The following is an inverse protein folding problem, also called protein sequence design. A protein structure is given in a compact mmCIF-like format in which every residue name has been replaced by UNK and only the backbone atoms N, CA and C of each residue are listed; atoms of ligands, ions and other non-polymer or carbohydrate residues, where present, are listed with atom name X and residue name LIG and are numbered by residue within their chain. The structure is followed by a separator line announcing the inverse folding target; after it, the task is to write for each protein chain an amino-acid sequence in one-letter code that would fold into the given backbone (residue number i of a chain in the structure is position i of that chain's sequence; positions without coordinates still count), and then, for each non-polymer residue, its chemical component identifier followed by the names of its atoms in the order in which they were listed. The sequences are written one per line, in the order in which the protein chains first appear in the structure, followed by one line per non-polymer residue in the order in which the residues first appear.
data_IF_886678702831
#
_entry.id   IF_886678702831
#
_cell.length_a   1.000
_cell.length_b   1.000
_cell.length_c   1.000
_cell.angle_alpha   90.00
_cell.angle_beta   90.00
_cell.angle_gamma   90.00
#
_symmetry.space_group_name_H-M   'P 1'
#
loop_
_entity.id
_entity.type
_entity.pdbx_description
1 polymer ?
#
# COMPACT_ATOMS: atom_id res chain seq x y z
N UNK A 1 -8.33 28.76 -31.78
CA UNK A 1 -9.46 28.13 -30.62
C UNK A 1 -9.39 26.76 -30.14
N UNK A 2 -8.75 26.06 -31.64
CA UNK A 2 -8.87 24.46 -31.93
C UNK A 2 -8.17 23.59 -30.99
N UNK A 3 -7.11 24.43 -30.40
CA UNK A 3 -6.15 23.50 -29.49
C UNK A 3 -7.17 23.30 -27.92
N UNK A 4 -8.18 23.52 -27.61
CA UNK A 4 -9.17 23.96 -26.03
C UNK A 4 -9.11 22.14 -26.31
N UNK A 5 -9.95 21.73 -27.06
CA UNK A 5 -10.38 20.30 -26.72
C UNK A 5 -9.36 19.42 -26.64
N UNK A 6 -8.24 19.48 -27.49
CA UNK A 6 -6.82 18.63 -26.95
C UNK A 6 -5.72 18.43 -25.65
N UNK A 7 -6.28 20.28 -25.02
CA UNK A 7 -5.43 20.49 -24.29
C UNK A 7 -6.61 20.06 -23.18
N UNK A 8 -7.67 20.21 -22.83
CA UNK A 8 -8.72 19.31 -22.13
C UNK A 8 -8.14 17.57 -22.13
N UNK A 9 -8.70 17.11 -23.39
CA UNK A 9 -8.19 15.87 -23.05
C UNK A 9 -6.96 15.11 -22.73
N UNK A 10 -5.97 16.46 -23.05
CA UNK A 10 -4.50 15.84 -22.62
C UNK A 10 -4.38 15.99 -20.64
N UNK A 11 -5.33 17.40 -20.36
CA UNK A 11 -5.20 17.23 -19.13
C UNK A 11 -5.94 16.36 -18.34
N UNK A 12 -7.10 15.79 -18.56
CA UNK A 12 -7.77 14.69 -18.27
C UNK A 12 -7.13 13.30 -18.35
N UNK A 13 -6.55 13.33 -19.60
CA UNK A 13 -5.54 11.91 -19.35
C UNK A 13 -4.79 11.70 -18.83
N UNK A 14 -4.26 13.29 -17.99
CA UNK A 14 -2.71 12.87 -16.79
C UNK A 14 -3.16 12.33 -15.50
N UNK A 15 -4.62 12.91 -15.37
CA UNK A 15 -5.15 12.27 -14.21
C UNK A 15 -5.19 10.70 -14.13
N UNK A 16 -5.73 10.05 -15.29
CA UNK A 16 -6.67 8.76 -15.25
C UNK A 16 -5.27 7.63 -15.22
N UNK A 17 -5.37 6.61 -14.28
CA UNK A 17 -4.58 5.33 -14.16
C UNK A 17 -4.70 4.47 -15.55
N UNK A 18 -3.27 4.02 -15.75
CA UNK A 18 -3.83 2.84 -17.05
C UNK A 18 -4.79 2.14 -17.61
N UNK A 19 -5.31 1.68 -16.70
CA UNK A 19 -6.54 1.02 -16.56
C UNK A 19 -7.46 1.95 -17.29
N UNK A 20 -8.62 3.01 -16.53
CA UNK A 20 -8.90 4.27 -16.95
C UNK A 20 -8.44 4.73 -18.54
N UNK A 21 -7.37 4.78 -18.49
CA UNK A 21 -6.75 5.34 -20.22
C UNK A 21 -7.04 4.14 -20.89
N UNK A 22 -6.94 3.03 -20.40
CA UNK A 22 -7.40 2.22 -21.70
C UNK A 22 -8.81 2.44 -22.23
N UNK A 23 -9.53 2.59 -21.07
CA UNK A 23 -11.25 2.78 -21.61
C UNK A 23 -11.36 4.13 -22.54
N UNK A 24 -10.76 5.10 -22.20
CA UNK A 24 -11.04 6.45 -23.32
C UNK A 24 -10.63 6.21 -24.10
N UNK A 25 -9.39 5.21 -24.65
CA UNK A 25 -8.78 4.80 -26.28
C UNK A 25 -10.06 4.31 -27.09
N UNK A 26 -11.17 3.69 -26.47
CA UNK A 26 -12.36 3.86 -26.86
C UNK A 26 -13.49 4.48 -27.21
N UNK A 27 -13.46 5.74 -26.53
CA UNK A 27 -13.99 7.10 -27.63
C UNK A 27 -13.58 7.32 -28.51
N UNK A 28 -14.50 7.06 -29.56
CA UNK A 28 -14.40 6.52 -31.55
C UNK A 28 -13.86 8.51 -31.42
N UNK A 29 -13.57 9.76 -30.68
CA UNK A 29 -13.40 10.77 -30.85
C UNK A 29 -11.66 11.44 -31.38
N UNK A 30 -11.29 11.55 -32.98
CA UNK A 30 -9.88 11.38 -33.59
C UNK A 30 -9.08 12.63 -31.97
N UNK A 31 -9.40 13.17 -31.22
CA UNK A 31 -8.87 14.41 -30.03
C UNK A 31 -8.40 13.04 -29.01
N UNK A 32 -9.62 12.02 -28.52
CA UNK A 32 -9.02 11.28 -27.56
C UNK A 32 -7.97 10.47 -27.85
N UNK A 33 -8.12 9.86 -29.01
CA UNK A 33 -7.02 8.95 -29.98
C UNK A 33 -5.76 9.49 -30.18
N UNK A 34 -5.72 10.79 -30.41
CA UNK A 34 -4.18 11.55 -30.44
C UNK A 34 -4.14 11.92 -29.54
N UNK A 35 -4.22 12.46 -28.22
CA UNK A 35 -4.13 12.65 -26.69
C UNK A 35 -3.83 10.94 -26.39
N UNK A 36 -4.42 9.88 -26.40
CA UNK A 36 -4.28 9.01 -26.00
C UNK A 36 -2.64 8.23 -25.85
N UNK A 37 -2.46 8.42 -27.79
CA UNK A 37 -1.37 7.63 -28.53
C UNK A 37 -0.31 8.50 -27.87
N UNK A 38 -0.61 10.25 -27.80
CA UNK A 38 0.90 11.31 -27.11
C UNK A 38 0.90 10.76 -25.66
N UNK A 39 0.38 10.43 -24.99
CA UNK A 39 0.29 9.90 -23.59
C UNK A 39 0.90 8.53 -23.93
N UNK A 40 0.60 7.48 -24.47
CA UNK A 40 1.22 5.91 -24.43
C UNK A 40 2.18 6.67 -24.67
N UNK A 41 2.87 7.49 -25.93
CA UNK A 41 4.52 7.63 -25.78
C UNK A 41 5.33 8.61 -24.99
N UNK A 42 4.90 9.16 -24.55
CA UNK A 42 5.32 9.76 -23.50
C UNK A 42 5.58 10.08 -21.80
N UNK A 43 4.87 9.39 -21.54
CA UNK A 43 4.29 9.12 -20.06
C UNK A 43 5.22 7.90 -19.46
N UNK A 44 5.87 8.94 -17.98
CA UNK A 44 6.90 8.08 -17.63
C UNK A 44 6.20 8.09 -16.08
N UNK A 45 6.24 6.88 -15.77
CA UNK A 45 6.18 6.63 -14.04
C UNK A 45 7.23 6.62 -13.51
N UNK A 46 7.10 7.25 -12.31
CA UNK A 46 8.18 7.22 -11.29
C UNK A 46 7.86 6.22 -9.70
N UNK A 47 8.71 6.19 -9.46
CA UNK A 47 8.43 5.37 -7.69
C UNK A 47 9.10 6.77 -6.78
N UNK A 48 8.66 6.83 -6.35
CA UNK A 48 9.06 7.82 -4.77
C UNK A 48 9.15 7.20 -3.39
N UNK A 49 10.73 7.46 -3.28
CA UNK A 49 10.84 6.47 -2.27
C UNK A 49 11.55 7.91 -1.45
N UNK A 50 10.80 7.46 0.06
CA UNK A 50 11.37 8.27 1.07
C UNK A 50 12.14 6.69 2.29
N UNK A 51 13.30 7.15 2.51
CA UNK A 51 14.15 6.48 2.92
C UNK A 51 14.31 7.49 4.55
N UNK A 52 14.07 6.51 5.70
CA UNK A 52 14.22 7.00 7.47
C UNK A 52 15.58 6.71 7.31
N UNK A 53 16.56 7.57 8.13
CA UNK A 53 17.97 7.49 9.09
C UNK A 53 18.05 7.10 10.06
N UNK A 54 18.58 6.43 10.87
CA UNK A 54 18.78 6.18 12.24
C UNK A 54 19.09 7.39 12.64
N UNK A 55 20.41 8.11 12.41
CA UNK A 55 20.60 9.42 12.69
C UNK A 55 19.88 10.71 12.34
N UNK A 56 18.53 10.37 12.35
CA UNK A 56 17.42 11.23 11.91
C UNK A 56 16.91 11.92 11.02
N UNK A 57 18.41 11.79 9.67
CA UNK A 57 18.14 12.27 8.34
C UNK A 57 17.29 11.48 7.66
N UNK A 58 16.91 12.38 6.48
CA UNK A 58 16.22 11.35 5.41
C UNK A 58 17.11 11.32 3.76
N UNK A 59 16.86 10.69 3.01
CA UNK A 59 16.72 10.59 1.95
C UNK A 59 15.27 10.50 0.80
N UNK A 60 15.54 11.33 -0.23
CA UNK A 60 13.96 11.32 -0.90
C UNK A 60 14.15 11.37 -2.52
N UNK A 61 13.99 10.45 -3.18
CA UNK A 61 14.18 10.28 -4.29
C UNK A 61 12.94 10.00 -5.12
N UNK A 62 12.92 10.22 -6.69
CA UNK A 62 12.30 10.28 -7.49
C UNK A 62 12.83 9.00 -8.50
N UNK A 63 12.66 7.90 -8.79
CA UNK A 63 13.02 6.80 -9.75
C UNK A 63 12.35 6.43 -10.65
N UNK A 64 13.06 6.42 -11.89
CA UNK A 64 11.92 5.93 -12.87
C UNK A 64 11.89 4.41 -12.88
N UNK A 65 10.80 4.12 -13.04
CA UNK A 65 10.32 2.55 -13.24
C UNK A 65 11.46 1.88 -14.17
N UNK A 66 12.26 0.53 -13.88
CA UNK A 66 13.06 0.96 -14.32
C UNK A 66 13.91 1.08 -15.03
N UNK A 67 15.05 2.20 -14.20
CA UNK A 67 15.95 2.67 -13.93
C UNK A 67 16.89 2.61 -13.06
N UNK A 68 17.91 2.79 -12.54
CA UNK A 68 18.74 3.26 -11.96
C UNK A 68 18.95 4.66 -11.40
N UNK A 69 18.25 5.39 -12.27
CA UNK A 69 18.92 7.17 -12.59
C UNK A 69 17.62 7.58 -11.15
N UNK A 70 18.58 8.44 -10.64
CA UNK A 70 17.87 9.33 -9.38
C UNK A 70 17.50 10.22 -9.82
N UNK A 71 16.14 10.74 -10.36
CA UNK A 71 16.21 12.17 -10.22
C UNK A 71 15.84 12.96 -8.99
N UNK A 72 17.06 13.45 -8.80
CA UNK A 72 17.04 14.88 -7.49
C UNK A 72 15.88 15.65 -7.84
N UNK A 73 15.97 16.40 -8.86
CA UNK A 73 15.18 17.54 -9.22
C UNK A 73 14.44 17.35 -10.20
N UNK A 74 13.30 17.71 -10.47
CA UNK A 74 12.27 17.56 -11.53
C UNK A 74 12.24 18.52 -12.26
N UNK A 75 12.65 19.68 -11.55
CA UNK A 75 12.72 21.35 -12.03
C UNK A 75 13.39 21.29 -13.34
N UNK A 76 14.04 20.45 -13.88
CA UNK A 76 14.48 20.83 -15.31
C UNK A 76 14.42 20.11 -16.38
N UNK A 77 13.03 18.91 -16.46
CA UNK A 77 12.62 17.95 -17.29
C UNK A 77 11.56 19.03 -18.20
N UNK A 78 11.93 18.67 -19.49
CA UNK A 78 10.79 19.70 -20.36
C UNK A 78 9.35 19.04 -20.22
N UNK A 79 9.12 18.05 -19.37
CA UNK A 79 8.09 17.06 -20.02
C UNK A 79 7.34 16.92 -18.37
N UNK A 80 7.23 17.64 -17.57
CA UNK A 80 6.28 17.37 -16.09
C UNK A 80 5.27 17.24 -16.64
N UNK A 81 4.78 17.69 -16.94
CA UNK A 81 3.28 17.19 -17.55
C UNK A 81 3.27 15.34 -17.87
N UNK A 82 3.60 15.46 -18.15
CA UNK A 82 3.62 13.20 -18.52
C UNK A 82 4.16 12.47 -17.54
N UNK A 83 4.55 13.55 -15.98
CA UNK A 83 5.07 12.55 -15.13
C UNK A 83 4.23 12.57 -14.25
N UNK A 84 4.67 10.88 -13.73
CA UNK A 84 3.08 10.36 -12.72
C UNK A 84 3.98 9.79 -11.88
N UNK A 85 3.32 9.30 -10.31
CA UNK A 85 4.10 8.58 -9.14
C UNK A 85 3.00 7.64 -9.37
N UNK A 86 3.78 6.52 -9.61
CA UNK A 86 2.90 5.55 -9.31
C UNK A 86 3.14 4.70 -8.37
N UNK A 87 3.70 4.22 -7.31
CA UNK A 87 4.29 4.06 -6.51
C UNK A 87 4.96 5.22 -5.67
N UNK A 88 4.90 4.29 -4.28
CA UNK A 88 5.17 5.42 -2.97
C UNK A 88 5.77 4.28 -2.03
N UNK A 89 6.98 4.28 -1.83
CA UNK A 89 7.66 3.99 -0.71
C UNK A 89 7.95 4.35 0.30
N UNK A 90 8.45 3.71 1.74
CA UNK A 90 9.11 4.52 2.72
C UNK A 90 9.69 2.99 3.20
N UNK A 91 10.83 3.17 3.61
CA UNK A 91 11.55 2.51 3.79
C UNK A 91 12.92 2.84 5.05
N UNK A 92 13.36 1.96 6.06
CA UNK A 92 14.65 2.34 6.64
C UNK A 92 15.50 1.74 5.91
N UNK A 93 16.97 2.86 6.09
CA UNK A 93 18.02 2.63 5.22
C UNK A 93 18.03 2.62 4.12
N UNK A 94 17.81 3.82 3.54
CA UNK A 94 18.55 4.20 1.92
C UNK A 94 19.87 3.18 1.90
N UNK A 95 19.95 3.24 0.56
CA UNK A 95 21.45 2.92 -0.43
C UNK A 95 22.51 3.69 0.72
N UNK A 96 23.25 2.33 0.99
CA UNK A 96 24.52 2.95 1.86
C UNK A 96 25.72 3.93 1.61
N UNK A 97 25.98 3.69 0.09
CA UNK A 97 26.77 4.53 -0.53
C UNK A 97 26.30 5.87 -0.60
N UNK A 98 25.46 6.86 -0.17
CA UNK A 98 24.80 8.29 -0.63
C UNK A 98 24.89 9.38 0.74
N UNK A 99 25.70 9.03 2.05
CA UNK A 99 25.82 9.99 2.64
C UNK A 99 25.64 11.16 2.36
N UNK A 100 26.11 11.42 1.28
CA UNK A 100 26.03 13.38 0.67
C UNK A 100 24.70 13.51 0.43
N UNK A 101 24.01 13.00 0.69
CA UNK A 101 22.17 13.11 -0.09
C UNK A 101 21.07 13.11 1.08
N UNK A 102 21.65 13.28 2.33
CA UNK A 102 20.94 13.28 3.29
C UNK A 102 20.48 15.14 3.97
N UNK A 103 19.33 14.45 3.51
CA UNK A 103 18.11 15.60 4.13
C UNK A 103 17.68 15.51 5.04
N UNK A 104 16.92 17.04 5.74
CA UNK A 104 16.37 17.30 6.57
C UNK A 104 14.88 17.12 6.63
N UNK A 105 14.25 16.82 8.01
CA UNK A 105 12.62 16.51 7.60
C UNK A 105 12.05 17.52 6.54
N UNK A 106 12.40 19.00 6.68
CA UNK A 106 11.82 20.23 5.78
C UNK A 106 12.19 19.93 4.33
N UNK A 107 13.53 19.68 4.31
CA UNK A 107 13.53 19.68 2.63
C UNK A 107 13.21 18.58 1.80
N UNK A 108 12.74 17.00 2.82
CA UNK A 108 11.74 16.33 2.31
C UNK A 108 10.08 16.79 2.32
N UNK A 109 9.61 17.60 2.83
CA UNK A 109 8.78 18.33 2.84
C UNK A 109 8.55 19.29 1.29
N UNK A 110 9.76 20.42 1.33
CA UNK A 110 9.78 20.81 0.42
C UNK A 110 9.81 19.86 -0.85
N UNK A 111 10.36 18.90 -1.34
CA UNK A 111 10.36 18.49 -2.39
C UNK A 111 8.71 17.47 -2.29
N UNK A 112 8.26 16.78 -1.27
CA UNK A 112 6.90 16.16 -1.51
C UNK A 112 5.74 17.13 -1.99
N UNK A 113 5.89 18.27 -0.83
CA UNK A 113 4.33 19.05 -0.95
C UNK A 113 3.75 19.18 -2.42
N UNK A 114 4.63 19.48 -3.76
CA UNK A 114 4.32 20.55 -4.68
C UNK A 114 3.90 18.41 -5.56
N UNK A 115 4.61 17.54 -4.72
CA UNK A 115 4.61 16.36 -5.67
C UNK A 115 2.76 15.81 -5.80
N UNK A 116 1.96 16.56 -4.95
CA UNK A 116 0.30 16.27 -4.31
C UNK A 116 -0.02 16.31 -5.23
N UNK A 117 -0.28 16.40 -6.68
CA UNK A 117 -1.26 16.68 -7.96
C UNK A 117 -0.90 15.54 -8.53
N UNK A 118 0.11 14.48 -8.70
CA UNK A 118 0.78 13.54 -9.00
C UNK A 118 0.37 12.13 -8.59
N UNK A 119 -0.09 12.68 -7.17
CA UNK A 119 -0.54 11.37 -5.84
C UNK A 119 -2.01 10.70 -6.70
N UNK A 120 -3.01 11.39 -6.83
CA UNK A 120 -3.87 10.50 -7.69
C UNK A 120 -3.96 9.47 -8.40
N UNK A 121 -2.58 9.45 -9.47
CA UNK A 121 -2.04 8.04 -9.61
C UNK A 121 -1.55 6.47 -8.93
N UNK A 122 -1.13 7.35 -7.74
CA UNK A 122 -0.51 6.10 -7.15
C UNK A 122 -1.38 4.68 -7.27
N UNK A 123 -0.71 3.90 -7.45
CA UNK A 123 -1.68 2.32 -7.63
C UNK A 123 -0.70 1.56 -6.29
N UNK A 124 0.26 1.78 -5.71
CA UNK A 124 1.02 0.84 -4.48
C UNK A 124 1.62 1.46 -3.90
N UNK A 125 1.55 1.14 -2.21
CA UNK A 125 2.35 2.06 -1.59
C UNK A 125 2.84 0.36 -0.77
N UNK A 126 4.50 1.16 -0.35
CA UNK A 126 5.93 -0.37 0.05
C UNK A 126 5.84 0.77 1.49
N UNK A 127 5.97 -0.21 2.39
CA UNK A 127 6.11 -0.13 3.77
C UNK A 127 7.20 -0.62 4.17
N UNK A 128 8.65 -0.34 4.27
CA UNK A 128 9.25 -1.24 4.90
C UNK A 128 10.36 -0.88 5.91
N UNK A 129 9.38 -0.60 6.95
CA UNK A 129 10.10 0.22 8.26
C UNK A 129 10.61 -0.54 9.33
N UNK A 130 11.45 -0.95 9.35
CA UNK A 130 12.16 -1.43 10.42
C UNK A 130 13.52 -2.61 10.35
N UNK A 131 14.12 -2.43 11.68
CA UNK A 131 15.79 -3.31 11.70
C UNK A 131 15.32 -4.41 12.59
N UNK A 132 15.21 -6.05 12.74
CA UNK A 132 14.85 -6.87 12.48
C UNK A 132 15.17 -7.43 13.91
N UNK A 133 16.97 -6.81 13.91
CA UNK A 133 17.41 -6.85 15.52
C UNK A 133 17.50 -5.91 16.77
N UNK A 134 16.27 -5.22 17.01
CA UNK A 134 15.86 -5.18 18.38
C UNK A 134 16.36 -3.96 19.11
N UNK A 135 17.03 -2.70 18.58
CA UNK A 135 17.21 -1.89 19.60
C UNK A 135 16.49 -0.65 19.06
N UNK A 136 15.74 -0.61 17.70
CA UNK A 136 15.51 0.62 17.05
C UNK A 136 13.60 0.72 17.54
N UNK A 137 13.68 1.87 18.57
CA UNK A 137 11.77 2.12 18.88
C UNK A 137 11.54 2.33 17.44
N UNK A 138 11.81 3.31 16.38
CA UNK A 138 11.49 4.28 15.28
C UNK A 138 10.39 5.59 15.97
N UNK A 139 10.66 5.49 17.18
CA UNK A 139 9.48 7.02 17.71
C UNK A 139 9.75 8.24 17.07
N UNK A 140 10.45 8.64 16.94
CA UNK A 140 10.84 9.82 16.02
C UNK A 140 10.65 9.54 14.33
N UNK A 141 10.80 8.31 13.54
CA UNK A 141 10.35 7.92 12.38
C UNK A 141 8.44 8.12 12.38
N UNK A 142 8.27 7.62 12.85
CA UNK A 142 6.67 7.56 13.52
C UNK A 142 6.22 8.93 13.74
N UNK A 143 6.58 10.15 14.31
CA UNK A 143 6.25 11.34 14.48
C UNK A 143 6.48 11.78 12.98
N UNK A 144 7.61 11.78 12.35
CA UNK A 144 7.66 12.18 10.55
C UNK A 144 6.52 11.68 9.59
N UNK A 145 6.43 9.81 9.57
CA UNK A 145 5.61 9.62 8.87
C UNK A 145 3.97 9.94 9.07
N UNK A 146 3.49 10.55 10.66
CA UNK A 146 2.65 11.21 10.98
C UNK A 146 2.07 12.65 10.34
N UNK A 147 3.62 13.70 9.74
CA UNK A 147 3.32 14.54 9.07
C UNK A 147 2.92 14.47 7.72
N UNK A 148 3.99 12.76 7.31
CA UNK A 148 3.18 12.18 5.63
C UNK A 148 2.06 11.86 5.98
N UNK A 149 1.01 11.98 6.23
CA UNK A 149 -0.17 11.23 6.51
C UNK A 149 -1.14 11.48 4.64
N UNK A 150 -1.05 12.71 3.98
CA UNK A 150 -1.09 12.99 2.66
C UNK A 150 -0.40 11.99 1.53
N UNK A 151 0.69 11.36 2.13
CA UNK A 151 1.22 10.06 1.25
C UNK A 151 1.02 8.88 1.65
N UNK A 152 0.76 8.87 3.02
CA UNK A 152 0.46 6.77 3.34
C UNK A 152 -0.76 7.35 3.37
N UNK A 153 -1.76 7.73 3.89
CA UNK A 153 -3.45 7.64 3.58
C UNK A 153 -3.92 7.42 1.91
N UNK A 154 -3.07 7.82 0.70
CA UNK A 154 -3.39 7.51 -0.16
C UNK A 154 -4.19 5.94 -0.32
N UNK A 155 -5.59 6.37 -1.11
CA UNK A 155 -6.30 5.10 -1.33
C UNK A 155 -5.84 4.02 -2.64
N UNK A 156 -5.08 3.23 -2.55
CA UNK A 156 -4.19 2.46 -3.38
C UNK A 156 -5.04 1.23 -3.17
N UNK A 157 -4.65 0.34 -4.35
CA UNK A 157 -5.68 -0.90 -4.75
C UNK A 157 -4.11 -1.88 -4.25
N UNK A 158 -3.20 -1.73 -3.77
CA UNK A 158 -1.85 -2.18 -3.30
C UNK A 158 -1.24 -1.90 -2.82
N UNK A 159 -0.86 -2.85 -1.44
CA UNK A 159 -0.25 -2.15 0.14
C UNK A 159 0.74 -3.35 0.47
N UNK A 160 2.22 -3.13 -0.04
CA UNK A 160 2.63 -3.97 0.03
C UNK A 160 3.81 -3.66 1.63
N UNK A 161 4.23 -3.98 2.70
CA UNK A 161 4.25 -4.16 4.24
C UNK A 161 5.65 -5.27 4.69
N UNK A 162 6.15 -4.64 5.28
CA UNK A 162 7.13 -5.64 6.43
C UNK A 162 7.65 -4.22 7.14
N UNK A 163 7.18 -4.84 8.22
CA UNK A 163 7.36 -3.74 9.51
C UNK A 163 6.71 -2.57 9.60
N UNK A 164 6.12 -2.67 9.11
CA UNK A 164 4.76 -1.05 9.15
C UNK A 164 4.27 -1.07 10.04
N UNK A 165 4.07 0.05 10.69
CA UNK A 165 3.49 1.01 11.58
C UNK A 165 2.13 0.36 11.98
N UNK A 166 1.85 0.13 13.21
CA UNK A 166 0.08 -0.37 12.77
C UNK A 166 -1.02 0.17 12.68
N UNK A 167 -0.41 1.43 13.09
CA UNK A 167 -1.43 2.82 12.63
C UNK A 167 -1.94 2.54 11.10
N UNK A 168 -0.77 3.20 10.74
CA UNK A 168 -1.01 2.68 9.22
C UNK A 168 -1.29 1.69 8.60
N UNK A 169 -1.27 0.28 8.94
CA UNK A 169 -1.61 -0.75 8.45
C UNK A 169 -3.38 -1.17 8.99
N UNK A 170 -3.36 -0.71 10.15
CA UNK A 170 -4.85 -0.50 10.68
C UNK A 170 -5.82 0.65 9.44
N UNK A 171 -4.74 1.86 9.04
CA UNK A 171 -5.56 2.68 8.73
C UNK A 171 -6.08 1.75 7.04
N UNK A 172 -5.03 1.59 6.44
CA UNK A 172 -5.54 0.91 5.18
C UNK A 172 -6.78 -0.55 5.04
N UNK A 173 -6.26 -1.50 5.69
CA UNK A 173 -7.04 -2.19 6.09
C UNK A 173 -9.08 -1.96 6.24
N UNK A 174 -8.67 -0.91 7.16
CA UNK A 174 -10.07 -0.23 7.58
C UNK A 174 -11.09 0.43 6.66
N UNK A 175 -9.80 1.73 6.47
CA UNK A 175 -10.25 3.02 5.59
C UNK A 175 -9.80 3.00 3.97
N UNK A 176 -8.92 2.26 4.02
CA UNK A 176 -8.19 2.06 1.95
C UNK A 176 -9.52 1.11 1.51
N UNK A 177 -10.22 2.42 0.99
CA UNK A 177 -11.59 2.03 0.14
C UNK A 177 -11.51 0.67 -1.23
N UNK A 178 -10.42 1.11 -1.35
CA UNK A 178 -9.37 0.93 -2.77
C UNK A 178 -8.53 -0.20 -3.06
N UNK A 179 -8.24 -0.90 -1.39
CA UNK A 179 -7.55 -1.84 -1.46
C UNK A 179 -7.92 -3.26 -1.77
N UNK A 180 -7.44 -4.00 -2.54
CA UNK A 180 -7.75 -4.83 -3.42
C UNK A 180 -6.57 -6.37 -2.83
N UNK A 181 -5.09 -6.10 -2.84
CA UNK A 181 -4.07 -7.11 -2.48
C UNK A 181 -3.49 -5.58 -1.36
N UNK A 182 -3.01 -7.07 -0.23
CA UNK A 182 -1.90 -6.70 0.73
C UNK A 182 -0.93 -7.79 0.65
N UNK A 183 0.47 -7.41 0.83
CA UNK A 183 1.64 -8.74 0.74
C UNK A 183 2.28 -8.23 1.59
N UNK A 184 2.71 -9.27 2.87
CA UNK A 184 3.60 -8.99 3.37
C UNK A 184 4.12 -9.73 4.82
N UNK A 185 4.97 -9.26 6.06
CA UNK A 185 5.11 -10.24 6.98
C UNK A 185 4.72 -9.32 8.31
N UNK A 186 3.94 -10.10 9.13
CA UNK A 186 3.36 -8.98 10.36
C UNK A 186 4.63 -9.67 10.97
N UNK A 187 5.49 -8.42 11.68
CA UNK A 187 6.24 -8.89 13.08
C UNK A 187 4.83 -9.56 13.64
N UNK A 188 5.20 -10.67 14.59
CA UNK A 188 4.25 -11.12 16.22
C UNK A 188 4.44 -10.01 17.13
N UNK A 189 4.36 -8.58 16.79
CA UNK A 189 4.27 -7.79 18.41
C UNK A 189 2.34 -7.74 18.95
N UNK A 190 2.05 -9.22 18.15
CA UNK A 190 0.66 -9.08 18.51
C UNK A 190 0.39 -10.28 19.32
N UNK A 191 1.84 -11.38 19.41
CA UNK A 191 1.34 -12.55 20.18
C UNK A 191 2.87 -12.66 21.03
N UNK A 192 2.14 -12.56 22.39
CA UNK A 192 3.04 -13.63 23.16
C UNK A 192 3.98 -15.37 23.05
N UNK A 193 3.33 -15.79 21.49
CA UNK A 193 3.84 -16.83 20.80
C UNK A 193 4.85 -16.88 19.83
N UNK A 194 5.78 -17.28 20.38
CA UNK A 194 7.57 -17.46 19.97
C UNK A 194 7.32 -17.98 18.26
N UNK A 195 5.96 -17.88 17.30
CA UNK A 195 6.19 -18.21 16.26
C UNK A 195 5.53 -17.15 15.23
N UNK A 196 5.70 -17.68 13.89
CA UNK A 196 5.94 -16.61 12.82
C UNK A 196 4.53 -16.63 12.45
N UNK A 197 3.92 -15.40 11.65
CA UNK A 197 2.51 -15.08 11.52
C UNK A 197 2.29 -15.07 9.82
N UNK A 198 1.49 -16.34 9.43
CA UNK A 198 1.42 -15.81 8.31
C UNK A 198 -0.04 -15.25 8.08
N UNK A 199 -0.07 -14.10 7.09
CA UNK A 199 -1.55 -13.15 6.87
C UNK A 199 -2.13 -13.68 5.29
N UNK A 200 -2.56 -14.28 5.26
CA UNK A 200 -3.29 -14.17 3.79
C UNK A 200 -4.40 -13.64 3.25
N UNK A 201 -4.64 -13.08 2.10
CA UNK A 201 -5.45 -12.17 1.37
C UNK A 201 -7.04 -12.46 1.69
N UNK A 202 -7.69 -11.06 1.54
CA UNK A 202 -9.09 -11.07 1.87
C UNK A 202 -9.76 -12.27 1.52
N UNK A 203 -10.66 -12.91 2.25
CA UNK A 203 -11.90 -14.08 2.20
C UNK A 203 -12.81 -13.11 2.12
N UNK A 204 -13.63 -13.52 0.51
CA UNK A 204 -14.84 -12.67 0.55
C UNK A 204 -16.09 -13.58 0.07
N UNK A 205 -16.35 -14.92 0.70
CA UNK A 205 -17.46 -15.48 0.68
C UNK A 205 -17.03 -16.64 1.59
N UNK A 206 -18.30 -17.41 2.23
CA UNK A 206 -17.85 -18.31 2.89
C UNK A 206 -17.32 -19.52 2.02
N UNK A 207 -17.63 -20.10 1.39
CA UNK A 207 -16.93 -20.75 0.01
C UNK A 207 -15.48 -21.10 0.38
N UNK A 208 -14.61 -19.58 0.38
CA UNK A 208 -13.68 -19.74 0.46
C UNK A 208 -13.17 -19.73 1.83
N UNK A 209 -13.97 -19.79 2.91
CA UNK A 209 -13.60 -19.77 4.61
C UNK A 209 -12.96 -20.96 4.50
N UNK A 210 -14.72 -22.26 3.86
CA UNK A 210 -14.42 -23.60 3.88
C UNK A 210 -13.68 -23.88 3.06
N UNK A 211 -13.38 -23.88 1.68
CA UNK A 211 -12.45 -24.18 1.23
C UNK A 211 -10.88 -23.99 1.98
N UNK A 212 -10.58 -23.03 2.38
CA UNK A 212 -9.39 -22.26 3.37
C UNK A 212 -9.22 -23.41 4.19
N UNK A 213 -10.71 -23.48 4.76
CA UNK A 213 -10.74 -24.62 6.55
C UNK A 213 -10.78 -26.10 5.90
N UNK A 214 -10.74 -26.57 4.99
CA UNK A 214 -10.66 -27.68 4.18
C UNK A 214 -9.32 -28.22 3.76
N UNK A 215 -8.73 -27.21 2.97
CA UNK A 215 -7.23 -27.04 2.58
C UNK A 215 -6.50 -27.69 3.74
N UNK A 216 -6.69 -26.49 5.09
CA UNK A 216 -5.70 -26.25 5.99
C UNK A 216 -5.97 -27.64 6.82
N UNK A 217 -6.90 -28.14 6.95
CA UNK A 217 -7.48 -29.42 7.62
C UNK A 217 -6.57 -30.58 6.80
N UNK A 218 -6.64 -31.00 5.70
CA UNK A 218 -5.17 -31.53 4.81
C UNK A 218 -4.10 -31.29 4.83
N UNK A 219 -3.62 -30.27 4.99
CA UNK A 219 -1.93 -30.05 5.01
C UNK A 219 -1.88 -28.80 6.19
N UNK A 220 -2.28 -29.45 7.47
CA UNK A 220 -1.98 -27.82 8.44
C UNK A 220 -0.67 -27.45 8.37
N UNK A 221 -0.14 -26.19 8.31
CA UNK A 221 1.23 -25.97 8.46
C UNK A 221 1.53 -25.56 10.06
N UNK A 222 2.56 -25.78 10.14
CA UNK A 222 3.00 -25.74 11.61
C UNK A 222 3.22 -24.41 12.60
N UNK A 223 2.80 -23.50 11.98
CA UNK A 223 2.45 -22.39 11.86
C UNK A 223 1.54 -21.42 12.16
N UNK A 224 0.88 -20.64 13.32
CA UNK A 224 -0.13 -19.97 13.80
C UNK A 224 -0.48 -19.26 12.63
N UNK A 225 -1.31 -19.09 12.32
CA UNK A 225 -2.18 -18.23 11.24
C UNK A 225 -2.74 -17.09 11.65
N UNK A 226 -3.01 -15.66 10.85
CA UNK A 226 -3.86 -14.87 11.32
C UNK A 226 -4.10 -14.62 10.15
N UNK A 227 -5.80 -15.40 9.91
CA UNK A 227 -6.38 -15.08 8.75
C UNK A 227 -7.31 -13.82 8.59
N UNK A 228 -7.44 -12.39 8.37
CA UNK A 228 -7.94 -11.42 8.51
C UNK A 228 -9.12 -11.29 7.62
N UNK A 229 -10.77 -11.88 7.86
CA UNK A 229 -11.33 -11.86 6.55
C UNK A 229 -12.23 -10.81 7.10
N UNK A 230 -12.48 -10.03 6.50
CA UNK A 230 -13.58 -8.98 6.50
C UNK A 230 -15.01 -9.37 5.60
N UNK A 231 -15.54 -9.85 6.46
CA UNK A 231 -17.26 -10.28 5.78
C UNK A 231 -18.20 -9.20 6.03
N UNK A 232 -18.91 -8.70 5.34
CA UNK A 232 -20.26 -7.74 5.14
C UNK A 232 -21.29 -8.05 5.55
N UNK A 233 -21.47 -9.26 5.04
CA UNK A 233 -23.00 -9.83 5.68
C UNK A 233 -22.97 -11.48 5.99
N UNK A 234 -22.19 -12.22 6.66
CA UNK A 234 -22.26 -13.54 6.31
C UNK A 234 -22.10 -14.03 8.21
N UNK A 235 -22.31 -13.26 9.18
CA UNK A 235 -21.36 -13.35 10.46
C UNK A 235 -22.22 -14.39 11.49
N UNK A 236 -24.07 -14.38 10.90
CA UNK A 236 -25.14 -15.53 11.39
C UNK A 236 -24.52 -17.03 11.03
N UNK A 237 -24.60 -16.85 9.40
CA UNK A 237 -23.84 -18.09 9.37
C UNK A 237 -23.20 -19.00 9.85
N UNK A 238 -21.84 -17.73 9.73
CA UNK A 238 -20.48 -18.84 10.37
C UNK A 238 -20.86 -19.08 12.03
N UNK A 239 -21.31 -18.36 12.49
CA UNK A 239 -21.94 -18.57 14.54
C UNK A 239 -22.92 -19.79 14.10
N UNK A 240 -23.22 -20.05 13.15
CA UNK A 240 -23.64 -21.42 13.49
C UNK A 240 -22.98 -22.44 13.23
N UNK A 241 -21.94 -22.88 12.77
CA UNK A 241 -20.86 -23.72 12.02
C UNK A 241 -19.43 -23.93 12.44
N UNK A 242 -19.51 -22.32 13.50
CA UNK A 242 -17.96 -22.22 14.27
C UNK A 242 -18.08 -21.83 15.53
N UNK A 243 -17.80 -21.88 16.01
CA UNK A 243 -17.81 -21.32 17.75
C UNK A 243 -17.19 -19.81 17.89
N UNK A 244 -17.94 -18.68 17.57
CA UNK A 244 -17.20 -17.49 17.62
C UNK A 244 -16.84 -16.80 19.49
N UNK A 245 -15.72 -16.21 19.99
CA UNK A 245 -14.99 -15.87 20.74
C UNK A 245 -15.31 -13.92 20.48
N UNK A 246 -16.06 -13.55 21.51
CA UNK A 246 -15.90 -12.16 21.38
C UNK A 246 -14.96 -11.27 22.42
N UNK A 247 -14.33 -10.68 21.85
CA UNK A 247 -13.15 -9.88 23.01
C UNK A 247 -13.54 -8.87 23.54
N UNK A 248 -12.51 -8.65 24.62
CA UNK A 248 -12.87 -7.60 25.55
C UNK A 248 -13.46 -5.86 25.14
N UNK A 249 -13.19 -5.84 23.51
CA UNK A 249 -13.10 -4.77 23.19
C UNK A 249 -14.53 -4.95 21.97
N UNK A 250 -15.05 -6.17 21.93
CA UNK A 250 -16.37 -6.30 21.53
C UNK A 250 -17.03 -7.01 20.46
N UNK A 251 -14.83 -7.30 19.46
CA UNK A 251 -14.78 -7.64 18.11
C UNK A 251 -14.94 -9.50 18.32
N UNK A 252 -15.79 -9.63 17.52
CA UNK A 252 -16.10 -11.11 16.92
C UNK A 252 -15.15 -11.89 16.17
N UNK A 253 -14.30 -12.92 16.94
CA UNK A 253 -13.44 -13.89 15.81
C UNK A 253 -13.35 -15.19 15.99
N UNK A 254 -13.73 -15.57 14.73
CA UNK A 254 -13.78 -17.32 15.14
C UNK A 254 -12.09 -18.14 15.26
N UNK A 255 -12.31 -18.80 15.84
CA UNK A 255 -10.96 -19.89 16.21
C UNK A 255 -10.91 -21.11 15.67
N UNK A 256 -10.50 -21.56 14.57
CA UNK A 256 -10.25 -22.77 14.30
C UNK A 256 -8.90 -23.30 14.78
N UNK A 257 -9.37 -24.13 15.76
CA UNK A 257 -8.50 -24.88 16.40
C UNK A 257 -7.98 -26.64 15.67
N UNK A 258 -6.79 -27.23 15.23
CA UNK A 258 -6.21 -28.05 15.10
C UNK A 258 -5.09 -28.67 16.27
N UNK A 259 -5.04 -29.45 16.54
CA UNK A 259 -4.45 -30.35 17.38
C UNK A 259 -2.36 -29.58 17.62
N UNK A 260 -2.52 -29.29 16.56
CA UNK A 260 -0.59 -28.74 16.17
C UNK A 260 -0.83 -26.79 16.01
N UNK A 261 -1.97 -26.19 15.57
CA UNK A 261 -2.26 -25.09 15.08
C UNK A 261 -3.38 -24.26 15.55
N UNK A 262 -3.56 -23.45 15.34
CA UNK A 262 -4.63 -21.88 14.92
C UNK A 262 -4.70 -21.61 14.37
N UNK A 263 -5.88 -20.74 14.22
CA UNK A 263 -6.64 -19.91 12.81
C UNK A 263 -7.46 -19.02 13.46
N UNK A 264 -7.04 -17.53 13.77
CA UNK A 264 -7.73 -16.92 13.97
C UNK A 264 -8.42 -15.90 13.14
N UNK A 265 -9.55 -15.50 12.84
CA UNK A 265 -10.81 -15.09 12.21
C UNK A 265 -11.20 -14.27 12.80
N UNK A 266 -10.98 -12.78 12.42
CA UNK A 266 -11.61 -11.27 12.95
C UNK A 266 -12.47 -11.10 12.11
N UNK A 267 -13.77 -11.36 12.94
CA UNK A 267 -15.08 -10.84 12.45
C UNK A 267 -15.18 -9.33 12.28
N UNK A 268 -15.27 -8.38 11.22
CA UNK A 268 -15.60 -6.77 11.38
C UNK A 268 -16.84 -7.28 10.46
N UNK A 269 -18.49 -6.85 11.43
CA UNK A 269 -19.09 -6.18 10.83
C UNK A 269 -19.06 -4.32 10.27
N UNK A 270 -19.33 -4.74 9.10
CA UNK A 270 -19.67 -3.22 8.62
C UNK A 270 -20.92 -2.90 9.12
N UNK A 271 -21.16 -1.67 9.71
CA UNK A 271 -22.39 -0.88 10.13
C UNK A 271 -22.33 -0.08 8.89
#
# INVERSE_FOLDING_TARGET
MDDIPFAFADSVLHCLNNESYSLTGSLHDRVWTAACSTHQTRRVNFELDIFFRDNGTFLCYLQRERSNDHIQTLSNEPYLSYIRIDTVAFSMDGPLQRKNDEMSFNEVLDIVIPLKPLLPAVRELHFVIGQPNGDYDGREQRKHLRKLDFLWKLQVPRLTYFLCPSDVLQWHLRKNLKLKETTGKLLPLLTTTKRPLVVKPLVSSITDIETFSSEWSRNPQPQDLLVIVRMTNFVKQIGQKWPICTNQKGQDSVVLKHPTSAALFTLETLQ
#
